data_IF_080850216003
#
_entry.id   IF_080850216003
#
_cell.length_a   1.000
_cell.length_b   1.000
_cell.length_c   1.000
_cell.angle_alpha   90.00
_cell.angle_beta   90.00
_cell.angle_gamma   90.00
#
_symmetry.space_group_name_H-M   'P 1'
#
loop_
_entity.id
_entity.type
_entity.pdbx_description
1 polymer ?
#
# COMPACT_ATOMS: atom_id res chain seq x y z
N UNK A 1 9.67 -35.18 3.92
CA UNK A 1 8.93 -34.18 3.46
C UNK A 1 10.25 -33.37 2.95
N UNK A 2 10.82 -33.40 1.03
CA UNK A 2 12.21 -33.02 0.73
C UNK A 2 11.64 -31.41 1.12
N UNK A 3 12.42 -30.40 1.14
CA UNK A 3 12.16 -29.58 0.66
C UNK A 3 11.80 -28.56 -0.91
N UNK A 4 10.62 -28.04 -0.79
CA UNK A 4 10.04 -27.56 -2.53
C UNK A 4 11.62 -26.68 -3.19
N UNK A 5 11.69 -27.01 -4.02
CA UNK A 5 12.66 -26.64 -4.93
C UNK A 5 12.18 -25.08 -5.13
N UNK A 6 12.35 -23.55 -4.64
CA UNK A 6 12.25 -22.50 -4.41
C UNK A 6 13.00 -22.56 -6.45
N UNK A 7 11.35 -22.02 -6.70
CA UNK A 7 11.76 -21.37 -8.27
C UNK A 7 12.50 -20.14 -8.35
N UNK A 8 12.84 -19.44 -9.10
CA UNK A 8 13.95 -18.21 -9.07
C UNK A 8 12.24 -17.55 -8.85
N UNK A 9 12.07 -16.57 -8.04
CA UNK A 9 11.41 -15.52 -7.81
C UNK A 9 11.30 -14.60 -9.23
N UNK A 10 10.28 -14.40 -9.66
CA UNK A 10 10.73 -13.22 -10.77
C UNK A 10 11.41 -11.43 -9.93
N UNK A 11 11.88 -10.70 -10.48
CA UNK A 11 12.61 -9.59 -9.98
C UNK A 11 11.59 -8.90 -9.42
N UNK A 12 11.99 -8.39 -8.43
CA UNK A 12 10.51 -7.46 -7.40
C UNK A 12 11.28 -6.66 -8.38
N UNK A 13 9.91 -5.59 -8.99
CA UNK A 13 10.37 -4.68 -9.22
C UNK A 13 10.86 -3.45 -8.25
N UNK A 14 11.87 -2.62 -8.49
CA UNK A 14 12.61 -1.69 -8.18
C UNK A 14 11.93 -0.68 -8.37
N UNK A 15 11.51 0.30 -7.48
CA UNK A 15 11.06 1.83 -7.47
C UNK A 15 11.14 2.38 -6.40
N UNK A 16 11.84 3.30 -6.53
CA UNK A 16 11.84 4.48 -5.32
C UNK A 16 10.32 5.00 -4.92
N UNK A 17 9.99 5.24 -3.28
CA UNK A 17 9.05 5.97 -2.80
C UNK A 17 8.18 7.20 -3.59
N UNK A 18 9.35 7.54 -4.30
CA UNK A 18 8.47 8.90 -5.11
C UNK A 18 8.26 8.34 -6.96
N UNK A 19 8.90 7.35 -6.82
CA UNK A 19 8.69 6.78 -8.07
C UNK A 19 6.76 6.19 -7.55
N UNK A 20 6.50 5.29 -7.25
CA UNK A 20 5.63 4.89 -6.51
C UNK A 20 4.92 6.13 -6.66
N UNK A 21 4.84 6.77 -5.57
CA UNK A 21 3.95 8.25 -5.39
C UNK A 21 3.25 8.45 -6.87
N UNK A 22 4.25 8.98 -7.74
CA UNK A 22 4.00 9.71 -9.03
C UNK A 22 2.94 8.36 -9.66
N UNK A 23 3.07 7.63 -9.63
CA UNK A 23 2.38 6.20 -10.32
C UNK A 23 0.80 6.07 -9.63
N UNK A 24 1.01 6.15 -8.61
CA UNK A 24 -0.34 6.83 -7.90
C UNK A 24 -1.24 7.58 -7.84
N UNK A 25 -0.88 8.85 -8.06
CA UNK A 25 -1.17 9.85 -8.18
C UNK A 25 -1.69 10.24 -9.45
N UNK A 26 -1.03 9.66 -10.88
CA UNK A 26 -1.13 9.17 -11.79
C UNK A 26 -2.72 8.38 -11.99
N UNK A 27 -2.54 7.26 -11.79
CA UNK A 27 -3.60 6.38 -11.41
C UNK A 27 -4.91 6.93 -11.00
N UNK A 28 -4.87 7.55 -9.78
CA UNK A 28 -5.62 8.18 -9.17
C UNK A 28 -6.60 9.29 -10.04
N UNK A 29 -5.55 10.00 -10.89
CA UNK A 29 -6.07 10.99 -11.97
C UNK A 29 -6.92 10.59 -13.14
N UNK A 30 -6.49 9.38 -13.03
CA UNK A 30 -7.16 8.44 -14.57
C UNK A 30 -8.32 8.44 -14.38
N UNK A 31 -8.59 7.72 -12.70
CA UNK A 31 -10.47 7.72 -12.09
C UNK A 31 -11.04 8.53 -12.10
N UNK A 32 -10.25 10.08 -12.21
CA UNK A 32 -11.09 11.52 -11.95
C UNK A 32 -11.33 12.13 -10.89
N UNK A 33 -9.76 11.34 -9.78
CA UNK A 33 -9.73 11.76 -8.35
C UNK A 33 -8.90 12.65 -8.28
N UNK A 34 -8.74 13.23 -6.84
CA UNK A 34 -7.50 13.94 -6.64
C UNK A 34 -7.27 13.49 -5.14
N UNK A 35 -5.88 13.37 -5.00
CA UNK A 35 -5.98 13.14 -3.36
C UNK A 35 -6.30 13.82 -2.32
N UNK A 36 -7.24 13.71 -1.04
CA UNK A 36 -7.25 14.49 -0.03
C UNK A 36 -6.59 14.68 0.80
N UNK A 37 -6.33 15.67 1.47
CA UNK A 37 -5.52 15.81 2.62
C UNK A 37 -4.77 15.40 3.13
N UNK A 38 -6.07 14.51 4.13
CA UNK A 38 -5.51 13.66 5.03
C UNK A 38 -4.71 12.47 4.58
N UNK A 39 -4.94 12.08 3.38
CA UNK A 39 -4.56 11.30 2.58
C UNK A 39 -2.81 11.22 2.70
N UNK A 40 -2.68 12.47 1.62
CA UNK A 40 -1.18 13.28 1.78
C UNK A 40 -0.56 13.27 3.29
N UNK A 41 -1.08 13.72 4.16
CA UNK A 41 -0.33 13.95 5.63
C UNK A 41 -0.16 12.60 5.99
N UNK A 42 -0.79 11.40 5.61
CA UNK A 42 -0.28 10.18 6.15
C UNK A 42 0.55 9.77 5.67
N UNK A 43 0.81 10.06 4.58
CA UNK A 43 1.54 8.82 3.29
C UNK A 43 3.31 10.24 3.81
N UNK A 44 3.12 11.28 3.88
CA UNK A 44 4.06 12.28 4.21
C UNK A 44 4.73 11.52 6.25
N UNK A 45 3.61 11.09 7.06
CA UNK A 45 3.83 9.93 7.69
C UNK A 45 4.69 9.05 7.99
N UNK A 46 4.36 8.66 6.86
CA UNK A 46 4.99 6.89 6.38
C UNK A 46 5.98 6.83 6.38
N UNK A 47 6.23 7.83 5.47
CA UNK A 47 7.94 8.23 4.48
C UNK A 47 8.75 8.70 5.49
N UNK A 48 8.18 9.28 7.02
CA UNK A 48 9.10 9.60 8.01
C UNK A 48 9.19 8.37 9.07
N UNK A 49 8.97 6.92 8.76
CA UNK A 49 8.50 5.96 9.29
C UNK A 49 7.57 6.05 10.49
N UNK A 50 6.37 6.82 10.20
CA UNK A 50 5.73 7.40 12.17
C UNK A 50 5.29 6.18 12.22
N UNK A 51 4.82 5.92 13.39
CA UNK A 51 2.96 4.97 13.37
C UNK A 51 2.33 6.36 13.93
N UNK A 52 0.86 5.88 13.50
CA UNK A 52 -0.27 6.48 13.99
C UNK A 52 -1.61 5.79 13.73
N UNK A 53 -2.51 6.31 14.14
CA UNK A 53 -3.67 6.38 14.15
C UNK A 53 -4.78 6.88 13.19
N UNK A 54 -5.46 6.53 12.04
CA UNK A 54 -6.02 7.59 11.30
C UNK A 54 -7.58 7.02 11.48
N UNK A 55 -8.62 8.12 11.83
CA UNK A 55 -9.69 7.93 12.13
C UNK A 55 -10.48 9.12 11.63
N UNK A 56 -10.91 8.27 10.49
CA UNK A 56 -12.29 8.84 9.28
C UNK A 56 -13.24 8.06 9.26
N UNK A 57 -14.62 9.33 9.01
CA UNK A 57 -15.40 7.97 8.63
C UNK A 57 -15.86 7.29 7.51
N UNK A 58 -16.55 6.40 6.95
CA UNK A 58 -16.76 5.49 6.37
C UNK A 58 -17.01 5.99 4.76
N UNK A 59 -16.71 6.02 3.81
CA UNK A 59 -16.52 6.34 2.85
C UNK A 59 -15.41 7.63 2.64
N UNK A 60 -14.80 8.02 3.34
CA UNK A 60 -13.59 9.33 2.90
C UNK A 60 -12.38 8.84 2.86
N UNK A 61 -12.29 7.89 2.00
CA UNK A 61 -10.70 7.19 1.62
C UNK A 61 -9.91 6.61 2.40
N UNK A 62 -10.44 6.29 3.52
CA UNK A 62 -9.06 5.75 4.65
C UNK A 62 -8.18 4.68 4.19
N UNK A 63 -8.70 3.70 3.05
CA UNK A 63 -8.15 2.45 2.47
C UNK A 63 -7.11 3.48 1.81
N UNK A 64 -6.93 4.18 1.03
CA UNK A 64 -6.29 5.15 0.20
C UNK A 64 -5.34 5.67 1.10
N UNK A 65 -5.58 6.08 1.74
CA UNK A 65 -4.84 6.91 3.01
C UNK A 65 -3.86 6.32 3.24
N UNK A 66 -4.09 5.09 4.16
CA UNK A 66 -3.01 4.19 4.61
C UNK A 66 -2.44 3.29 2.98
N UNK A 67 -3.22 2.90 2.34
CA UNK A 67 -2.71 1.44 1.86
C UNK A 67 -1.58 2.36 0.66
N UNK A 68 -1.52 3.52 -0.13
CA UNK A 68 -0.85 4.18 -0.44
C UNK A 68 0.15 4.74 -0.36
N UNK A 69 0.29 5.11 0.91
CA UNK A 69 1.13 5.93 2.13
C UNK A 69 2.13 3.84 2.17
N UNK A 70 1.65 3.34 2.38
CA UNK A 70 2.59 2.04 2.71
C UNK A 70 3.29 1.27 1.61
N UNK A 71 2.34 1.24 0.42
CA UNK A 71 2.72 0.84 -0.89
C UNK A 71 4.13 1.31 -1.69
N UNK A 72 4.38 2.29 -1.45
CA UNK A 72 5.31 3.36 -1.40
C UNK A 72 6.86 2.71 -1.26
N UNK A 73 6.71 1.55 -0.16
CA UNK A 73 7.77 1.34 0.55
C UNK A 73 7.96 -0.48 0.49
N UNK A 74 6.84 -1.10 -0.06
CA UNK A 74 7.18 -2.14 -0.69
C UNK A 74 8.06 -2.41 -1.67
N UNK A 75 8.24 -3.45 -2.14
CA UNK A 75 9.18 -4.22 -3.32
C UNK A 75 10.38 -3.77 -3.41
N UNK A 76 10.94 -3.41 -1.97
CA UNK A 76 12.86 -3.56 -2.18
C UNK A 76 13.21 -4.80 -2.35
N UNK A 77 14.46 -5.17 -2.34
CA UNK A 77 14.99 -6.43 -2.61
C UNK A 77 15.39 -7.37 -1.41
N UNK A 78 14.84 -6.83 -0.15
CA UNK A 78 15.07 -7.55 0.61
C UNK A 78 13.65 -8.77 0.66
N UNK A 79 13.89 -10.07 0.40
CA UNK A 79 13.19 -10.90 0.50
C UNK A 79 12.35 -11.25 1.73
N UNK A 80 11.30 -11.14 1.88
CA UNK A 80 10.32 -11.57 3.04
C UNK A 80 8.75 -11.06 3.03
N UNK A 81 8.26 -10.87 4.21
CA UNK A 81 6.94 -10.02 4.18
C UNK A 81 7.59 -8.73 4.87
N UNK A 82 6.95 -7.76 3.67
CA UNK A 82 6.83 -6.27 3.74
C UNK A 82 5.86 -5.13 4.30
N UNK A 83 4.73 -6.29 4.22
CA UNK A 83 3.24 -5.59 4.52
C UNK A 83 2.24 -6.63 5.02
N UNK A 84 1.79 -6.45 6.38
CA UNK A 84 0.97 -7.13 6.80
C UNK A 84 -0.57 -6.34 7.13
N UNK A 85 -1.50 -6.66 6.42
CA UNK A 85 -2.75 -5.81 6.52
C UNK A 85 -4.24 -6.61 7.73
N UNK A 86 -4.22 -6.22 8.60
CA UNK A 86 -4.87 -7.20 9.70
C UNK A 86 -6.30 -6.21 9.86
N UNK A 87 -7.12 -6.86 9.34
CA UNK A 87 -8.64 -6.84 9.38
C UNK A 87 -10.18 -7.39 10.42
N UNK A 88 -10.06 -7.23 11.10
CA UNK A 88 -11.86 -7.73 12.01
C UNK A 88 -12.22 -8.56 11.32
N UNK A 89 -13.06 -8.22 10.18
CA UNK A 89 -14.11 -8.92 8.88
C UNK A 89 -13.60 -9.60 7.69
N UNK A 90 -13.82 -10.93 7.34
CA UNK A 90 -13.50 -11.78 6.35
C UNK A 90 -14.01 -11.02 5.00
N UNK A 91 -15.10 -10.32 5.44
CA UNK A 91 -16.08 -10.24 4.14
C UNK A 91 -14.92 -8.50 3.15
N UNK A 92 -14.43 -7.90 4.33
CA UNK A 92 -13.36 -6.57 4.07
C UNK A 92 -11.69 -7.19 3.10
N UNK A 93 -11.64 -8.29 3.47
CA UNK A 93 -10.27 -9.36 3.17
C UNK A 93 -11.15 -9.57 1.78
N UNK A 94 -12.22 -9.86 1.40
CA UNK A 94 -12.59 -10.51 0.29
C UNK A 94 -12.66 -9.38 -0.91
N UNK A 95 -13.03 -8.51 -0.26
CA UNK A 95 -13.52 -7.19 -1.26
C UNK A 95 -12.06 -6.60 -1.93
N UNK A 96 -11.03 -6.43 -1.07
CA UNK A 96 -9.45 -6.17 -1.35
C UNK A 96 -9.24 -6.94 -2.64
N UNK A 97 -9.52 -8.45 -2.03
CA UNK A 97 -8.71 -9.10 -3.38
C UNK A 97 -9.02 -8.99 -4.86
N UNK A 98 -10.55 -8.78 -4.84
CA UNK A 98 -11.45 -8.21 -6.32
C UNK A 98 -11.05 -6.92 -6.77
N UNK A 99 -10.49 -5.99 -5.88
CA UNK A 99 -10.26 -4.37 -6.44
C UNK A 99 -9.44 -4.25 -7.33
#
# INVERSE_FOLDING_TARGET
>A
MPPRSRSKADPIPSWTPDDMRSRLKAWMKDRGWKPLAHQLAMWEAVDRGESGLLQMPTGAGKTYAAFFGLLAHIGKEEPGLQLLYITPLRALTRDLEKS
#
